data_IF_256197208839
#
_entry.id   IF_256197208839
#
_cell.length_a   1.000
_cell.length_b   1.000
_cell.length_c   1.000
_cell.angle_alpha   90.00
_cell.angle_beta   90.00
_cell.angle_gamma   90.00
#
_symmetry.space_group_name_H-M   'P 1'
#
loop_
_entity.id
_entity.type
_entity.pdbx_description
1 polymer ?
#
# COMPACT_ATOMS: atom_id res chain seq x y z
N UNK A 1 10.04 -20.27 -3.78
CA UNK A 1 10.10 -21.46 -2.38
C UNK A 1 9.88 -22.89 -2.74
N UNK A 2 9.85 -22.82 -4.37
CA UNK A 2 9.29 -23.81 -5.04
C UNK A 2 10.43 -25.42 -5.30
N UNK A 3 11.67 -25.06 -5.76
CA UNK A 3 12.71 -25.56 -6.37
C UNK A 3 13.54 -26.13 -5.22
N UNK A 4 13.56 -26.06 -3.89
CA UNK A 4 14.14 -27.02 -2.90
C UNK A 4 13.46 -27.97 -2.51
N UNK A 5 12.39 -27.55 -2.47
CA UNK A 5 11.15 -29.12 -1.65
C UNK A 5 11.30 -30.01 -2.61
N UNK A 6 11.04 -29.91 -3.96
CA UNK A 6 11.09 -30.61 -5.29
C UNK A 6 12.22 -31.99 -5.10
N UNK A 7 13.30 -30.83 -4.80
CA UNK A 7 14.48 -31.66 -5.08
C UNK A 7 14.78 -33.12 -3.92
N UNK A 8 14.18 -32.37 -2.39
CA UNK A 8 14.69 -33.28 -1.20
C UNK A 8 13.10 -34.30 -1.61
N UNK A 9 11.96 -33.92 -1.90
CA UNK A 9 10.96 -35.40 -2.31
C UNK A 9 11.60 -35.92 -3.40
N UNK A 10 12.03 -35.78 -4.47
CA UNK A 10 12.75 -36.69 -5.47
C UNK A 10 13.68 -37.80 -4.72
N UNK A 11 14.78 -36.35 -4.08
CA UNK A 11 15.43 -37.58 -3.28
C UNK A 11 15.28 -38.52 -2.39
N UNK A 12 14.13 -38.00 -1.39
CA UNK A 12 12.88 -39.20 -0.60
C UNK A 12 12.81 -40.49 -1.67
N UNK A 13 12.03 -40.37 -2.60
CA UNK A 13 11.53 -41.50 -3.75
C UNK A 13 12.49 -41.58 -4.05
N UNK A 14 13.88 -41.64 -4.73
CA UNK A 14 15.07 -42.27 -4.72
C UNK A 14 15.26 -43.46 -4.01
N UNK A 15 15.46 -42.40 -2.59
CA UNK A 15 16.40 -43.30 -2.04
C UNK A 15 15.42 -44.74 -1.23
N UNK A 16 13.67 -44.14 -1.57
CA UNK A 16 13.01 -45.26 -0.92
C UNK A 16 12.37 -46.89 -1.99
N UNK A 17 12.54 -45.91 -2.86
CA UNK A 17 13.07 -47.04 -4.46
C UNK A 17 14.25 -47.52 -4.17
N UNK A 18 15.64 -47.20 -4.27
CA UNK A 18 16.27 -47.80 -4.19
C UNK A 18 16.67 -49.01 -3.45
N UNK A 19 15.86 -48.73 -1.80
CA UNK A 19 15.91 -49.46 -1.19
C UNK A 19 15.00 -50.44 -1.20
N UNK A 20 13.96 -50.28 -1.79
CA UNK A 20 13.22 -51.39 -2.05
C UNK A 20 13.94 -52.48 -3.04
N UNK A 21 14.72 -51.80 -4.01
CA UNK A 21 15.44 -52.37 -5.17
C UNK A 21 16.49 -53.89 -4.48
N UNK A 22 16.69 -53.21 -3.21
CA UNK A 22 17.69 -53.86 -2.43
C UNK A 22 18.88 -53.36 -2.48
N UNK A 23 19.45 -51.98 -3.09
CA UNK A 23 20.85 -51.72 -3.57
C UNK A 23 20.96 -50.83 -2.76
N UNK A 24 22.21 -51.08 -2.74
CA UNK A 24 23.40 -49.54 -1.90
C UNK A 24 23.41 -48.56 -2.75
N UNK A 25 23.63 -47.27 -2.02
CA UNK A 25 23.87 -46.39 -2.65
C UNK A 25 25.31 -46.28 -3.93
N UNK A 26 26.48 -47.10 -3.67
CA UNK A 26 27.60 -47.25 -4.51
C UNK A 26 26.87 -48.49 -5.43
N UNK A 27 26.46 -49.32 -5.05
CA UNK A 27 26.04 -50.29 -6.35
C UNK A 27 24.78 -49.63 -7.26
N UNK A 28 23.83 -48.74 -7.07
CA UNK A 28 23.45 -47.79 -8.00
C UNK A 28 24.04 -46.70 -8.53
N UNK A 29 24.76 -46.47 -7.84
CA UNK A 29 25.84 -45.16 -8.70
C UNK A 29 26.84 -46.29 -9.78
N UNK A 30 26.93 -47.68 -9.54
CA UNK A 30 27.84 -48.05 -10.53
C UNK A 30 27.09 -48.67 -11.62
N UNK A 31 25.90 -49.06 -11.38
CA UNK A 31 24.69 -49.20 -12.77
C UNK A 31 24.14 -48.01 -13.41
N UNK A 32 24.79 -46.88 -12.75
CA UNK A 32 23.77 -45.31 -13.95
C UNK A 32 25.47 -44.87 -14.37
N UNK A 33 26.83 -45.56 -14.35
CA UNK A 33 27.80 -44.72 -14.16
C UNK A 33 27.92 -43.61 -13.67
N UNK A 34 27.77 -42.97 -12.60
CA UNK A 34 27.90 -42.28 -11.72
C UNK A 34 29.17 -42.28 -10.25
N UNK A 35 29.43 -41.26 -9.95
CA UNK A 35 29.75 -41.45 -8.36
C UNK A 35 28.67 -41.50 -7.43
N UNK A 36 28.89 -42.45 -6.29
CA UNK A 36 28.56 -42.60 -5.04
C UNK A 36 28.09 -40.91 -4.24
N UNK A 37 28.69 -40.03 -4.65
CA UNK A 37 28.44 -38.88 -4.16
C UNK A 37 27.55 -38.09 -4.80
N UNK A 38 27.08 -38.27 -6.25
CA UNK A 38 25.94 -37.98 -6.65
C UNK A 38 24.63 -38.19 -6.56
N UNK A 39 24.74 -39.87 -6.11
CA UNK A 39 23.85 -40.25 -5.63
C UNK A 39 23.03 -39.72 -4.30
N UNK A 40 24.35 -39.71 -3.68
CA UNK A 40 24.35 -38.78 -2.26
C UNK A 40 23.75 -37.71 -1.89
N UNK A 41 23.98 -37.01 -3.39
CA UNK A 41 23.40 -35.91 -3.30
C UNK A 41 21.82 -35.54 -3.61
N UNK A 42 21.50 -36.30 -4.93
CA UNK A 42 20.40 -36.62 -5.27
C UNK A 42 19.48 -37.05 -3.84
N UNK A 43 20.20 -38.05 -3.34
CA UNK A 43 19.22 -38.89 -2.01
C UNK A 43 18.79 -37.90 -1.25
N UNK A 44 19.90 -36.39 -0.69
CA UNK A 44 19.96 -35.50 -0.31
C UNK A 44 18.82 -34.15 -0.32
N UNK A 45 18.60 -34.21 -1.57
CA UNK A 45 18.07 -33.11 -2.24
C UNK A 45 18.93 -32.08 -2.55
N UNK A 46 20.33 -32.17 -2.75
CA UNK A 46 21.74 -31.34 -3.11
C UNK A 46 21.52 -31.08 -4.30
N UNK A 47 20.99 -31.71 -5.13
CA UNK A 47 21.29 -31.53 -6.65
C UNK A 47 20.24 -32.47 -7.39
N UNK A 48 19.78 -32.46 -8.35
CA UNK A 48 19.01 -33.12 -9.47
C UNK A 48 19.86 -34.30 -10.57
N UNK A 49 19.27 -35.43 -10.75
CA UNK A 49 20.08 -36.13 -11.40
C UNK A 49 19.58 -35.11 -12.89
N UNK A 50 20.97 -35.49 -14.50
CA UNK A 50 20.57 -34.57 -15.17
C UNK A 50 19.35 -35.44 -16.13
N UNK A 51 18.84 -34.29 -17.05
CA UNK A 51 17.96 -34.93 -17.55
C UNK A 51 17.98 -36.41 -18.22
N UNK A 52 19.47 -36.38 -18.99
CA UNK A 52 19.84 -37.47 -20.04
C UNK A 52 19.73 -38.87 -18.99
N UNK A 53 19.74 -38.36 -17.67
CA UNK A 53 19.43 -39.53 -16.41
C UNK A 53 18.65 -40.18 -16.09
N UNK A 54 17.79 -39.25 -16.51
CA UNK A 54 16.37 -39.71 -15.87
C UNK A 54 15.39 -41.12 -16.47
N UNK A 55 15.70 -41.32 -17.20
CA UNK A 55 15.46 -42.32 -18.14
C UNK A 55 16.27 -44.05 -17.37
N UNK A 56 17.61 -43.63 -17.34
CA UNK A 56 17.89 -44.79 -16.82
C UNK A 56 18.02 -45.02 -15.53
N UNK A 57 18.09 -44.03 -14.49
CA UNK A 57 17.46 -44.08 -13.16
C UNK A 57 15.95 -44.70 -12.76
N UNK A 58 15.28 -44.21 -14.15
CA UNK A 58 13.49 -45.41 -13.57
C UNK A 58 13.53 -46.23 -14.03
N UNK A 59 14.74 -46.41 -15.08
CA UNK A 59 14.87 -48.34 -15.21
C UNK A 59 15.33 -49.01 -14.23
N UNK A 60 16.41 -48.42 -13.56
CA UNK A 60 16.80 -49.38 -12.73
C UNK A 60 16.33 -49.21 -11.34
N UNK A 61 15.44 -48.27 -10.92
CA UNK A 61 14.54 -48.20 -9.76
C UNK A 61 13.12 -49.14 -10.17
N UNK A 62 12.89 -49.49 -11.27
CA UNK A 62 11.98 -50.43 -11.61
C UNK A 62 10.44 -49.15 -11.36
N UNK A 63 10.40 -47.95 -11.56
CA UNK A 63 9.46 -47.04 -11.68
C UNK A 63 9.42 -47.13 -13.49
N UNK A 64 7.90 -46.13 -13.67
CA UNK A 64 8.37 -45.47 -14.87
C UNK A 64 8.85 -44.14 -14.62
N UNK A 65 9.03 -43.34 -15.55
CA UNK A 65 9.83 -42.16 -15.67
C UNK A 65 8.77 -41.10 -15.45
N UNK A 66 7.16 -41.09 -15.40
CA UNK A 66 6.28 -40.53 -15.46
C UNK A 66 6.08 -40.75 -13.79
N UNK A 67 6.69 -41.82 -13.15
CA UNK A 67 6.27 -42.28 -12.06
C UNK A 67 7.31 -41.62 -11.19
N UNK A 68 8.66 -41.23 -11.83
CA UNK A 68 9.97 -40.78 -10.86
C UNK A 68 9.50 -39.21 -10.70
N UNK A 69 8.67 -38.49 -12.12
CA UNK A 69 8.55 -36.97 -12.31
C UNK A 69 7.28 -36.91 -11.27
N UNK A 70 6.06 -37.39 -11.66
CA UNK A 70 5.20 -36.87 -10.61
C UNK A 70 5.20 -37.19 -8.91
N UNK A 71 6.41 -37.91 -8.74
CA UNK A 71 6.32 -38.52 -6.81
C UNK A 71 7.08 -37.67 -6.52
N UNK A 72 7.58 -36.40 -6.74
CA UNK A 72 8.02 -34.88 -6.49
C UNK A 72 6.26 -34.00 -6.46
N UNK A 73 5.76 -34.16 -7.55
CA UNK A 73 4.95 -33.09 -7.80
C UNK A 73 3.57 -33.65 -6.39
N UNK A 74 3.32 -34.89 -6.55
CA UNK A 74 2.18 -35.78 -5.70
C UNK A 74 2.11 -35.20 -4.31
N UNK A 75 3.84 -35.09 -3.73
CA UNK A 75 4.01 -34.97 -2.42
C UNK A 75 3.80 -33.34 -2.05
N UNK A 76 4.24 -32.45 -3.19
CA UNK A 76 4.32 -30.96 -3.09
C UNK A 76 2.23 -30.96 -3.09
N UNK A 77 1.54 -31.33 -3.94
CA UNK A 77 0.34 -31.72 -4.39
C UNK A 77 -0.12 -31.50 -2.55
N UNK A 78 0.22 -32.98 -2.43
CA UNK A 78 -0.66 -32.81 -0.52
C UNK A 78 0.19 -32.15 0.42
N UNK A 79 1.06 -31.60 0.45
CA UNK A 79 1.55 -30.57 0.70
C UNK A 79 1.06 -29.01 1.01
N UNK A 80 0.47 -28.41 0.07
CA UNK A 80 -0.35 -27.54 -0.44
C UNK A 80 -1.61 -27.72 -0.55
N UNK A 81 -1.91 -29.52 -0.28
CA UNK A 81 -3.59 -29.23 -0.07
C UNK A 81 -3.81 -29.15 1.83
N UNK A 82 -2.75 -29.57 2.46
CA UNK A 82 -2.72 -29.84 3.73
C UNK A 82 -2.75 -28.20 4.43
N UNK A 83 -1.78 -27.60 3.41
CA UNK A 83 -1.69 -26.10 3.61
C UNK A 83 -2.41 -25.57 3.71
N UNK A 84 -3.78 -25.24 2.19
CA UNK A 84 -4.94 -25.19 2.33
C UNK A 84 -6.34 -25.78 3.27
N UNK A 85 -6.03 -26.83 3.78
CA UNK A 85 -7.00 -26.93 4.70
C UNK A 85 -6.43 -26.45 5.64
N UNK A 86 -5.08 -25.94 6.50
CA UNK A 86 -5.13 -25.56 7.59
C UNK A 86 -5.19 -23.81 7.43
N UNK A 87 -5.41 -23.79 6.25
CA UNK A 87 -5.28 -21.96 6.15
C UNK A 87 -6.73 -21.68 5.84
N UNK A 88 -7.84 -22.61 5.41
CA UNK A 88 -9.11 -22.51 5.55
C UNK A 88 -9.48 -22.70 6.74
N UNK A 89 -9.28 -24.02 7.49
CA UNK A 89 -9.50 -23.86 9.30
C UNK A 89 -9.52 -23.13 9.91
N UNK A 90 -8.07 -22.24 9.81
CA UNK A 90 -7.88 -21.16 10.58
C UNK A 90 -8.55 -19.74 10.39
N UNK A 91 -8.67 -19.38 8.97
CA UNK A 91 -9.98 -18.05 8.39
C UNK A 91 -10.99 -17.91 8.64
N UNK A 92 -11.39 -19.41 9.03
CA UNK A 92 -13.07 -19.55 9.18
C UNK A 92 -13.20 -19.60 10.55
N UNK A 93 -12.00 -20.05 11.58
CA UNK A 93 -12.07 -19.95 12.99
C UNK A 93 -11.96 -18.57 13.04
N UNK A 94 -11.34 -17.33 12.72
CA UNK A 94 -11.14 -16.02 13.07
C UNK A 94 -12.70 -15.42 12.27
N UNK A 95 -13.49 -16.25 11.25
CA UNK A 95 -14.55 -15.46 10.98
C UNK A 95 -15.08 -15.62 11.80
N UNK A 96 -15.41 -16.79 12.65
CA UNK A 96 -16.43 -17.14 13.42
C UNK A 96 -16.11 -16.69 14.89
N UNK A 97 -15.07 -16.26 15.14
CA UNK A 97 -14.40 -16.02 16.61
C UNK A 97 -15.24 -14.69 16.39
N UNK A 98 -14.67 -13.73 15.49
CA UNK A 98 -14.70 -12.23 15.11
C UNK A 98 -16.33 -11.91 14.79
N UNK A 99 -16.82 -12.87 14.26
CA UNK A 99 -18.35 -12.91 14.03
C UNK A 99 -19.12 -12.93 15.27
N UNK A 100 -18.90 -13.62 16.42
CA UNK A 100 -19.36 -14.34 17.24
C UNK A 100 -19.24 -13.31 18.51
N UNK A 101 -18.05 -12.52 18.49
CA UNK A 101 -17.46 -11.66 19.38
C UNK A 101 -18.44 -10.14 18.84
N UNK A 102 -19.12 -9.85 18.09
CA UNK A 102 -19.91 -8.59 17.26
C UNK A 102 -21.49 -8.97 17.45
N UNK A 103 -21.67 -10.25 17.72
CA UNK A 103 -22.73 -10.84 17.84
C UNK A 103 -23.42 -10.56 19.24
N UNK A 104 -22.06 -10.96 20.02
CA UNK A 104 -22.19 -11.16 21.70
C UNK A 104 -22.33 -9.89 21.70
N UNK A 105 -21.16 -8.60 21.38
CA UNK A 105 -21.64 -7.56 21.76
C UNK A 105 -22.62 -6.85 21.43
N UNK A 106 -23.22 -7.09 19.98
CA UNK A 106 -24.63 -6.04 20.47
C UNK A 106 -25.65 -6.69 20.89
N UNK A 107 -25.74 -8.30 20.77
CA UNK A 107 -26.65 -8.83 21.94
C UNK A 107 -27.23 -8.55 23.33
N UNK A 108 -24.96 -8.01 23.78
CA UNK A 108 -25.18 -7.31 25.49
C UNK A 108 -25.74 -6.09 25.44
N UNK A 109 -25.13 -4.97 24.57
CA UNK A 109 -25.60 -3.92 24.38
C UNK A 109 -27.21 -4.28 24.31
N UNK A 110 -28.21 -4.69 23.26
CA UNK A 110 -29.69 -4.35 23.21
C UNK A 110 -30.01 -4.83 24.75
N UNK A 111 -29.41 -6.18 25.49
CA UNK A 111 -29.84 -6.28 26.43
C UNK A 111 -30.03 -5.35 27.51
N UNK A 112 -28.65 -4.46 27.88
CA UNK A 112 -28.29 -3.49 28.45
C UNK A 112 -29.04 -2.25 28.03
N UNK A 113 -29.67 -1.98 27.35
CA UNK A 113 -29.79 -0.59 26.82
C UNK A 113 -31.32 -1.03 27.31
N UNK A 114 -32.06 -2.00 26.62
CA UNK A 114 -33.48 -2.28 27.38
C UNK A 114 -34.39 -2.86 28.54
N UNK A 115 -32.55 -3.40 28.97
CA UNK A 115 -33.49 -3.34 31.23
C UNK A 115 -32.69 -1.78 31.72
N UNK A 116 -31.89 -1.04 31.49
CA UNK A 116 -31.36 0.16 31.75
C UNK A 116 -32.74 1.14 31.26
N UNK A 117 -32.63 1.46 30.01
CA UNK A 117 -33.07 2.59 29.50
C UNK A 117 -34.84 2.76 28.94
N UNK A 118 -35.42 0.89 29.23
CA UNK A 118 -36.66 0.89 28.81
C UNK A 118 -36.75 1.05 27.14
N UNK A 119 -35.80 2.15 26.69
CA UNK A 119 -35.63 2.17 25.25
C UNK A 119 -34.41 1.91 24.11
N UNK A 120 -34.29 1.94 23.00
CA UNK A 120 -33.30 1.94 22.56
C UNK A 120 -31.88 2.78 21.81
N UNK A 121 -31.99 3.52 22.68
CA UNK A 121 -31.38 5.12 22.85
C UNK A 121 -29.58 4.82 21.97
N UNK A 122 -29.02 4.41 23.03
CA UNK A 122 -27.72 4.19 22.35
C UNK A 122 -27.35 2.95 22.15
N UNK A 123 -28.22 1.80 21.37
CA UNK A 123 -28.40 1.08 21.01
C UNK A 123 -28.08 1.37 19.17
N UNK A 124 -28.49 2.07 18.47
CA UNK A 124 -28.53 2.69 17.15
C UNK A 124 -26.98 3.05 17.33
N UNK A 125 -26.51 3.66 17.53
CA UNK A 125 -24.98 4.13 18.16
C UNK A 125 -24.16 3.24 17.91
N UNK A 126 -24.32 1.93 18.76
CA UNK A 126 -23.40 0.84 18.99
C UNK A 126 -23.62 0.15 17.63
N UNK A 127 -24.45 -0.13 16.92
CA UNK A 127 -25.08 -1.30 15.97
C UNK A 127 -24.13 -0.80 14.47
N UNK A 128 -24.02 0.60 14.25
CA UNK A 128 -23.53 0.95 12.73
C UNK A 128 -21.58 1.18 13.60
N UNK A 129 -21.31 1.18 14.94
CA UNK A 129 -20.63 1.20 14.98
C UNK A 129 -19.46 0.09 15.69
N UNK A 130 -20.52 -1.11 15.78
CA UNK A 130 -19.92 -2.72 15.77
C UNK A 130 -19.89 -3.50 13.65
N UNK A 131 -20.76 -2.77 13.07
CA UNK A 131 -20.59 -3.29 11.97
C UNK A 131 -19.73 -2.28 11.05
N UNK A 132 -19.04 -1.15 11.43
CA UNK A 132 -18.35 -0.44 10.79
C UNK A 132 -16.20 -1.37 11.42
N UNK A 133 -16.69 -1.81 12.59
CA UNK A 133 -15.21 -2.54 12.56
C UNK A 133 -15.52 -3.89 11.84
N UNK A 134 -16.60 -4.39 11.87
CA UNK A 134 -16.95 -5.98 10.90
C UNK A 134 -17.03 -5.65 9.68
N UNK A 135 -16.92 -4.74 9.36
CA UNK A 135 -16.77 -4.30 7.57
C UNK A 135 -15.26 -4.56 7.47
N UNK A 136 -14.49 -4.03 8.37
CA UNK A 136 -12.58 -3.96 8.53
C UNK A 136 -12.37 -5.34 8.47
N UNK A 137 -12.52 -5.99 9.56
CA UNK A 137 -12.35 -6.87 9.82
C UNK A 137 -12.76 -8.31 9.91
N UNK A 138 -14.04 -8.42 9.35
CA UNK A 138 -14.71 -9.67 9.30
C UNK A 138 -15.40 -9.81 7.53
N UNK A 139 -15.66 -8.61 7.04
CA UNK A 139 -15.88 -8.65 5.48
C UNK A 139 -14.31 -8.90 4.72
N UNK A 140 -13.74 -8.31 4.71
CA UNK A 140 -12.15 -8.92 4.08
C UNK A 140 -12.10 -10.48 4.15
N UNK A 141 -12.62 -11.17 5.21
CA UNK A 141 -12.13 -12.47 5.40
C UNK A 141 -13.31 -13.59 4.67
N UNK A 142 -14.55 -12.32 3.87
CA UNK A 142 -15.66 -13.75 3.77
C UNK A 142 -15.10 -14.26 1.61
N UNK A 143 -15.97 -14.95 1.38
CA UNK A 143 -15.54 -15.10 -0.41
C UNK A 143 -16.00 -14.62 -0.68
N UNK A 144 -15.79 -13.18 -0.62
CA UNK A 144 -16.54 -12.82 -1.61
C UNK A 144 -15.68 -11.97 -3.41
N UNK A 145 -16.22 -11.85 -4.22
CA UNK A 145 -15.12 -10.71 -5.33
C UNK A 145 -15.03 -10.03 -4.79
N UNK A 146 -13.48 -10.12 -5.20
CA UNK A 146 -13.22 -8.22 -4.80
C UNK A 146 -13.60 -7.81 -3.12
N UNK A 147 -13.79 -8.78 -2.25
CA UNK A 147 -13.66 -8.33 -0.75
C UNK A 147 -13.56 -7.24 0.06
N UNK A 148 -11.93 -6.79 -0.53
CA UNK A 148 -11.79 -5.46 0.11
C UNK A 148 -12.38 -4.17 -0.61
N UNK A 149 -13.26 -3.80 -1.99
CA UNK A 149 -14.12 -3.08 -2.25
C UNK A 149 -15.66 -3.14 -1.40
N UNK A 150 -15.94 -4.50 -0.95
CA UNK A 150 -17.11 -4.45 0.25
C UNK A 150 -16.77 -3.64 1.12
N UNK A 151 -15.62 -4.67 1.60
CA UNK A 151 -14.75 -3.83 3.62
C UNK A 151 -15.14 -2.33 2.67
N UNK A 152 -14.56 -1.62 2.20
CA UNK A 152 -14.11 -0.38 2.23
C UNK A 152 -15.63 0.13 2.00
N UNK A 153 -16.72 -0.28 1.30
CA UNK A 153 -17.98 0.28 0.87
C UNK A 153 -18.61 0.11 2.27
N UNK A 154 -18.88 -1.04 2.98
CA UNK A 154 -19.14 -1.14 4.06
C UNK A 154 -18.74 -0.50 5.60
N UNK A 155 -17.45 -0.12 5.27
CA UNK A 155 -16.60 0.57 6.35
C UNK A 155 -18.10 2.40 6.29
N UNK A 156 -17.84 2.65 5.02
CA UNK A 156 -18.06 4.06 4.91
C UNK A 156 -19.23 3.71 4.53
N UNK A 157 -20.00 3.54 4.45
CA UNK A 157 -21.79 3.11 5.26
C UNK A 157 -21.69 3.12 5.81
N UNK A 158 -21.33 2.13 7.19
CA UNK A 158 -21.22 2.14 8.64
C UNK A 158 -20.69 3.64 8.97
N UNK A 159 -20.11 4.08 9.00
CA UNK A 159 -19.51 5.63 9.65
C UNK A 159 -20.22 6.71 9.27
N UNK A 160 -21.23 6.35 7.37
CA UNK A 160 -21.76 7.65 7.34
C UNK A 160 -22.97 7.17 8.68
N UNK A 161 -23.91 6.12 8.32
CA UNK A 161 -25.11 5.63 9.20
C UNK A 161 -24.45 5.89 11.04
N UNK A 162 -23.65 5.70 11.54
CA UNK A 162 -23.07 6.18 12.92
C UNK A 162 -23.25 7.73 12.76
N UNK A 163 -22.53 8.68 11.99
CA UNK A 163 -23.10 10.04 12.01
C UNK A 163 -24.23 10.20 11.74
N UNK A 164 -24.81 9.98 11.32
CA UNK A 164 -26.42 10.63 11.26
C UNK A 164 -27.24 9.94 12.17
N UNK A 165 -26.86 8.71 12.65
CA UNK A 165 -27.74 8.37 14.18
C UNK A 165 -27.25 9.40 15.18
N UNK A 166 -25.70 9.72 15.38
CA UNK A 166 -25.17 10.80 16.06
C UNK A 166 -26.01 11.84 16.43
N UNK A 167 -26.07 12.32 14.63
CA UNK A 167 -27.05 13.88 14.52
C UNK A 167 -28.37 13.68 14.44
N UNK A 168 -29.04 12.53 14.26
CA UNK A 168 -30.65 12.58 14.54
C UNK A 168 -30.55 12.48 16.34
N UNK A 169 -30.14 12.36 17.13
CA UNK A 169 -30.07 12.09 18.72
C UNK A 169 -29.41 13.52 18.93
N UNK A 170 -28.43 14.28 18.52
CA UNK A 170 -28.17 14.78 19.02
C UNK A 170 -29.05 16.64 18.77
N UNK A 171 -29.97 16.79 18.15
CA UNK A 171 -30.86 17.69 17.46
C UNK A 171 -30.52 18.43 16.20
N UNK A 172 -30.40 17.53 15.31
CA UNK A 172 -30.46 17.87 14.09
C UNK A 172 -29.58 19.32 13.25
N UNK A 173 -28.12 19.45 13.73
CA UNK A 173 -27.43 20.42 13.19
C UNK A 173 -26.80 20.55 11.90
N UNK A 174 -26.34 21.66 11.75
CA UNK A 174 -25.58 21.26 10.01
C UNK A 174 -24.11 20.74 9.82
N UNK A 175 -23.64 20.37 10.78
CA UNK A 175 -22.23 19.71 11.30
C UNK A 175 -22.06 18.35 10.50
N UNK A 176 -24.03 17.80 10.52
CA UNK A 176 -23.14 16.31 9.54
C UNK A 176 -23.02 16.37 8.07
N UNK A 177 -23.28 17.76 7.47
CA UNK A 177 -23.17 18.10 5.77
C UNK A 177 -21.66 17.86 5.81
N UNK A 178 -21.19 18.79 6.92
CA UNK A 178 -19.49 18.95 7.07
C UNK A 178 -19.02 17.74 6.94
N UNK A 179 -19.29 16.38 8.24
CA UNK A 179 -18.76 15.24 8.37
C UNK A 179 -18.82 14.47 6.93
N UNK A 180 -20.26 14.29 6.71
CA UNK A 180 -20.22 13.47 5.35
C UNK A 180 -19.44 13.81 4.27
N UNK A 181 -19.17 15.22 4.01
CA UNK A 181 -18.58 15.38 3.05
C UNK A 181 -16.61 15.77 3.13
N UNK A 182 -16.65 15.68 4.32
CA UNK A 182 -15.17 15.35 5.23
C UNK A 182 -14.78 13.45 5.01
N UNK A 183 -15.62 12.82 5.09
CA UNK A 183 -15.71 11.13 4.59
C UNK A 183 -15.62 11.26 3.32
N UNK A 184 -16.54 11.62 2.34
CA UNK A 184 -16.32 11.35 1.31
C UNK A 184 -14.91 12.07 0.34
N UNK A 185 -14.40 13.66 0.89
CA UNK A 185 -12.84 13.92 0.77
C UNK A 185 -12.26 12.84 0.95
N UNK A 186 -12.18 12.36 2.11
CA UNK A 186 -10.74 11.57 2.51
C UNK A 186 -10.87 10.50 2.28
N UNK A 187 -11.99 10.01 1.48
CA UNK A 187 -11.91 8.25 0.86
C UNK A 187 -11.91 9.08 -0.96
N UNK A 188 -11.96 10.10 -1.19
CA UNK A 188 -11.34 10.29 -2.61
C UNK A 188 -9.82 10.37 -2.34
N UNK A 189 -9.14 10.85 -1.45
CA UNK A 189 -7.84 11.42 -1.22
C UNK A 189 -6.97 10.01 -1.11
N UNK A 190 -7.74 8.60 -0.89
CA UNK A 190 -6.87 7.89 -0.80
C UNK A 190 -7.34 6.86 -1.97
N UNK A 191 -8.42 6.31 -2.21
CA UNK A 191 -9.07 5.77 -3.29
C UNK A 191 -8.96 6.55 -5.01
N UNK A 192 -9.22 7.35 -5.05
CA UNK A 192 -9.04 8.16 -6.70
C UNK A 192 -7.12 7.67 -7.19
N UNK A 193 -6.41 7.97 -6.79
CA UNK A 193 -5.05 6.94 -7.57
C UNK A 193 -5.15 5.49 -7.65
N UNK A 194 -5.79 4.84 -6.43
CA UNK A 194 -6.05 3.25 -6.43
C UNK A 194 -7.35 3.05 -8.07
N UNK A 195 -8.42 3.51 -7.46
CA UNK A 195 -9.10 3.57 -9.19
C UNK A 195 -9.04 3.72 -10.12
N UNK A 196 -8.01 5.09 -10.41
CA UNK A 196 -7.60 5.55 -12.16
C UNK A 196 -7.13 4.01 -12.46
N UNK A 197 -5.92 3.91 -11.72
CA UNK A 197 -5.54 2.39 -12.14
C UNK A 197 -5.77 1.41 -12.52
N UNK A 198 -6.72 1.23 -11.36
CA UNK A 198 -7.59 -0.48 -11.86
C UNK A 198 -8.43 -0.08 -12.97
N UNK A 199 -8.69 0.86 -13.36
CA UNK A 199 -9.97 1.17 -14.34
C UNK A 199 -9.48 1.43 -15.49
N UNK A 200 -8.11 0.78 -15.82
CA UNK A 200 -8.16 0.50 -17.04
C UNK A 200 -7.73 1.28 -18.17
N UNK A 201 -7.77 3.03 -17.73
CA UNK A 201 -8.00 4.40 -18.86
C UNK A 201 -6.88 4.31 -20.09
N UNK A 202 -7.42 4.66 -20.98
CA UNK A 202 -6.90 4.60 -22.41
C UNK A 202 -5.50 5.23 -22.11
N UNK A 203 -4.57 4.54 -23.34
CA UNK A 203 -3.23 4.83 -23.68
C UNK A 203 -2.68 6.31 -23.08
N UNK A 204 -3.06 7.55 -23.71
CA UNK A 204 -3.08 8.99 -23.27
C UNK A 204 -3.04 9.55 -22.10
N UNK A 205 -4.58 8.74 -21.50
CA UNK A 205 -4.83 9.25 -19.99
C UNK A 205 -3.86 8.57 -19.37
N UNK A 206 -3.54 7.47 -19.25
CA UNK A 206 -3.01 6.56 -18.41
C UNK A 206 -1.43 7.32 -17.60
N UNK A 207 -1.02 8.21 -18.49
CA UNK A 207 0.52 9.00 -18.33
C UNK A 207 0.31 10.21 -17.30
N UNK A 208 -0.90 10.77 -17.52
CA UNK A 208 -1.68 12.01 -16.84
C UNK A 208 -1.99 11.45 -15.61
N UNK A 209 -2.43 9.81 -15.10
CA UNK A 209 -3.38 9.61 -13.65
C UNK A 209 -2.92 10.55 -12.46
N UNK A 210 -1.69 10.96 -12.26
CA UNK A 210 -1.34 11.63 -11.13
C UNK A 210 -1.92 13.41 -11.27
N UNK A 211 -2.20 13.30 -12.54
CA UNK A 211 -2.68 14.93 -13.06
C UNK A 211 -3.88 14.96 -12.64
N UNK A 212 -4.73 13.80 -13.13
CA UNK A 212 -6.22 13.49 -13.12
C UNK A 212 -6.78 13.10 -11.72
N UNK A 213 -5.58 13.10 -10.94
CA UNK A 213 -6.03 12.61 -9.56
C UNK A 213 -6.07 14.18 -8.40
N UNK A 214 -5.00 14.44 -9.25
CA UNK A 214 -4.84 16.24 -8.60
C UNK A 214 -5.85 16.84 -8.64
N UNK A 215 -6.54 16.88 -10.02
CA UNK A 215 -7.40 17.43 -10.36
C UNK A 215 -9.01 17.08 -9.71
N UNK A 216 -9.52 15.90 -9.24
CA UNK A 216 -10.12 15.51 -8.70
C UNK A 216 -10.54 15.72 -7.11
N UNK A 217 -9.02 15.68 -6.51
CA UNK A 217 -8.80 16.44 -5.47
C UNK A 217 -9.26 17.82 -5.02
N UNK A 218 -8.70 18.68 -5.90
CA UNK A 218 -8.90 19.85 -5.77
C UNK A 218 -10.34 19.99 -5.89
N UNK A 219 -11.16 19.54 -6.94
CA UNK A 219 -12.15 19.91 -6.93
C UNK A 219 -13.23 19.29 -5.76
N UNK A 220 -12.55 18.39 -5.18
CA UNK A 220 -13.02 17.81 -4.12
C UNK A 220 -12.95 18.71 -2.40
N UNK A 221 -12.34 18.79 -2.92
CA UNK A 221 -11.65 20.06 -1.69
C UNK A 221 -12.19 21.27 -1.63
N UNK A 222 -12.50 21.96 -2.64
CA UNK A 222 -13.54 23.13 -3.41
C UNK A 222 -14.81 22.76 -2.99
N UNK A 223 -15.31 21.59 -3.20
CA UNK A 223 -16.97 21.44 -3.03
C UNK A 223 -17.08 21.28 -1.35
N UNK A 224 -16.09 20.53 -0.83
CA UNK A 224 -15.38 20.73 0.39
C UNK A 224 -15.83 21.97 1.15
N UNK A 225 -14.80 22.90 1.02
CA UNK A 225 -15.17 23.77 1.61
C UNK A 225 -16.64 24.71 1.37
N UNK A 226 -17.36 24.55 0.03
CA UNK A 226 -17.97 25.46 -0.05
C UNK A 226 -19.36 24.75 1.00
N UNK A 227 -19.39 23.30 1.20
CA UNK A 227 -20.66 22.56 2.16
C UNK A 227 -20.52 23.29 3.63
N UNK A 228 -18.78 23.59 4.10
CA UNK A 228 -18.58 24.12 5.31
C UNK A 228 -18.67 25.44 5.19
N UNK A 229 -18.95 26.15 4.20
CA UNK A 229 -19.34 27.68 4.06
C UNK A 229 -20.72 27.82 4.12
N UNK A 230 -21.88 27.04 3.61
CA UNK A 230 -23.02 26.60 3.87
C UNK A 230 -23.44 26.56 4.79
N UNK A 231 -22.56 25.29 5.88
CA UNK A 231 -23.05 25.04 6.95
C UNK A 231 -22.86 26.01 8.05
N UNK A 232 -22.14 26.99 8.25
CA UNK A 232 -21.66 28.00 8.71
C UNK A 232 -22.69 29.09 8.56
N UNK A 233 -23.73 29.67 7.43
CA UNK A 233 -24.02 30.44 6.88
C UNK A 233 -23.32 31.48 6.41
N UNK A 234 -22.17 31.26 5.79
CA UNK A 234 -21.17 32.18 4.84
C UNK A 234 -20.90 31.82 3.98
N UNK A 235 -21.88 31.55 2.42
CA UNK A 235 -21.34 31.35 1.39
C UNK A 235 -20.38 31.83 0.16
N UNK A 236 -20.47 33.89 1.12
CA UNK A 236 -19.72 34.36 1.16
C UNK A 236 -17.87 34.24 0.94
N UNK A 237 -17.48 33.54 2.12
CA UNK A 237 -16.28 33.31 2.58
C UNK A 237 -16.17 32.13 1.14
N UNK A 238 -16.68 31.32 0.87
CA UNK A 238 -16.42 30.06 -0.25
C UNK A 238 -15.02 30.78 -1.17
N UNK A 239 -16.23 31.96 -1.80
CA UNK A 239 -14.87 32.13 -2.94
C UNK A 239 -13.97 33.22 -2.81
N UNK A 240 -14.10 34.19 -2.10
CA UNK A 240 -13.47 35.24 -0.78
C UNK A 240 -12.27 35.15 -0.28
N UNK A 241 -12.78 33.92 0.47
CA UNK A 241 -11.28 33.32 1.17
C UNK A 241 -11.03 31.96 1.70
N UNK A 242 -12.11 31.09 1.52
CA UNK A 242 -11.31 29.60 1.81
C UNK A 242 -10.68 29.28 0.25
N UNK A 243 -11.66 29.55 -0.97
CA UNK A 243 -10.70 29.11 -2.44
C UNK A 243 -9.11 29.81 -2.29
N UNK A 244 -9.02 30.87 -2.24
CA UNK A 244 -7.63 31.59 -2.65
C UNK A 244 -6.77 30.83 -1.49
N UNK A 245 -7.29 30.34 -0.52
CA UNK A 245 -6.36 29.99 0.89
C UNK A 245 -6.15 28.56 0.49
N UNK A 246 -6.77 27.35 -0.13
CA UNK A 246 -7.09 26.65 -0.56
C UNK A 246 -5.86 26.23 -2.06
N UNK A 247 -6.07 27.02 -2.77
CA UNK A 247 -5.18 27.39 -4.29
C UNK A 247 -3.91 27.57 -3.48
N UNK A 248 -3.44 28.68 -2.65
CA UNK A 248 -2.02 29.44 -2.18
C UNK A 248 -1.64 27.49 -1.56
N UNK A 249 -2.39 26.98 -0.66
CA UNK A 249 -2.51 25.43 -0.36
C UNK A 249 -2.04 23.80 -1.05
N UNK A 250 -2.61 24.08 -2.24
CA UNK A 250 -2.75 23.61 -3.48
C UNK A 250 -1.48 23.65 -4.37
N UNK A 251 -0.95 24.87 -4.61
CA UNK A 251 -0.06 24.97 -5.78
C UNK A 251 1.80 24.52 -5.27
N UNK A 252 1.55 24.29 -4.19
CA UNK A 252 3.35 23.89 -4.41
C UNK A 252 2.77 22.16 -4.56
N UNK A 253 2.27 21.45 -4.18
CA UNK A 253 1.90 20.26 -4.18
C UNK A 253 1.26 19.93 -5.72
N UNK A 254 0.62 20.82 -6.70
CA UNK A 254 0.86 21.01 -8.28
C UNK A 254 1.83 21.08 -8.87
N UNK A 255 2.81 22.27 -8.56
CA UNK A 255 3.59 22.58 -8.68
C UNK A 255 4.57 21.24 -8.55
N UNK A 256 5.09 20.49 -7.42
CA UNK A 256 5.92 19.12 -7.04
C UNK A 256 5.73 18.10 -8.21
N UNK A 257 4.49 18.11 -8.28
CA UNK A 257 3.92 17.15 -9.18
C UNK A 257 3.64 17.10 -10.79
N UNK A 258 3.96 18.55 -11.31
CA UNK A 258 4.34 18.74 -12.70
C UNK A 258 6.00 18.68 -12.88
N UNK A 259 7.15 19.40 -11.78
CA UNK A 259 8.41 18.93 -11.69
C UNK A 259 8.68 17.20 -12.13
N UNK A 260 8.12 16.17 -10.79
CA UNK A 260 8.27 15.26 -10.71
C UNK A 260 8.04 14.55 -12.20
N UNK A 261 6.82 14.76 -12.71
CA UNK A 261 6.17 14.28 -13.82
C UNK A 261 6.97 14.76 -15.87
N UNK A 262 7.11 15.85 -15.05
CA UNK A 262 7.31 16.60 -16.77
C UNK A 262 8.57 17.53 -17.28
N UNK A 263 9.20 17.24 -15.62
CA UNK A 263 10.40 17.76 -16.11
C UNK A 263 11.72 16.67 -16.09
N UNK A 264 12.53 17.15 -17.56
CA UNK A 264 13.38 15.95 -17.82
C UNK A 264 14.71 15.82 -16.82
N UNK A 265 15.41 14.88 -17.01
CA UNK A 265 16.21 14.74 -16.05
C UNK A 265 16.42 13.79 -15.28
N UNK A 266 17.47 13.41 -14.79
CA UNK A 266 17.22 12.29 -13.26
C UNK A 266 16.83 12.60 -12.13
N UNK A 267 16.00 11.42 -11.49
CA UNK A 267 15.11 11.41 -10.31
C UNK A 267 16.31 12.34 -9.03
N UNK A 268 17.15 12.65 -8.96
CA UNK A 268 18.23 12.95 -8.05
C UNK A 268 17.83 14.58 -8.39
N UNK A 269 18.10 15.32 -9.61
CA UNK A 269 17.49 16.40 -10.06
C UNK A 269 16.56 17.23 -9.95
N UNK A 270 15.27 15.95 -10.34
CA UNK A 270 14.13 16.35 -10.03
C UNK A 270 13.53 16.49 -8.25
N UNK A 271 13.96 15.86 -7.78
CA UNK A 271 13.88 15.57 -6.20
C UNK A 271 15.05 16.99 -5.46
N UNK A 272 15.92 17.59 -6.41
CA UNK A 272 16.27 18.92 -5.81
C UNK A 272 15.79 19.97 -6.02
N UNK A 273 14.86 20.21 -7.38
CA UNK A 273 13.85 21.22 -7.75
C UNK A 273 12.98 20.94 -6.79
N UNK A 274 12.53 19.69 -6.18
CA UNK A 274 10.92 19.66 -5.40
C UNK A 274 11.34 20.60 -3.72
N UNK A 275 12.84 19.69 -3.36
CA UNK A 275 12.96 20.61 -2.40
C UNK A 275 13.56 22.07 -2.29
N UNK A 276 13.85 22.20 -3.33
CA UNK A 276 13.69 23.74 -3.37
C UNK A 276 12.22 24.55 -3.22
N UNK A 277 11.66 24.04 -4.10
CA UNK A 277 10.33 24.37 -3.73
C UNK A 277 9.79 24.22 -3.06
N UNK A 278 9.54 22.88 -1.91
CA UNK A 278 8.97 22.94 -0.60
C UNK A 278 9.82 24.29 0.48
N UNK A 279 10.93 24.23 0.60
CA UNK A 279 11.97 25.34 1.14
C UNK A 279 11.00 26.99 0.38
N UNK A 280 11.08 27.42 -0.47
CA UNK A 280 10.45 28.31 -0.94
C UNK A 280 9.06 28.26 -0.80
N UNK A 281 8.16 27.71 -0.57
CA UNK A 281 6.96 27.28 -0.19
C UNK A 281 6.16 27.66 1.45
N UNK A 282 7.42 27.18 2.24
CA UNK A 282 7.02 27.74 3.57
C UNK A 282 7.15 29.04 4.13
N UNK A 283 7.67 29.87 3.43
CA UNK A 283 7.59 31.45 3.65
C UNK A 283 6.61 31.70 2.35
N UNK A 284 6.87 31.43 1.02
CA UNK A 284 5.80 32.06 0.75
C UNK A 284 3.96 31.12 0.73
N UNK A 285 3.81 30.20 1.36
CA UNK A 285 2.83 30.12 1.88
C UNK A 285 2.09 31.00 3.21
N UNK A 286 2.97 32.01 4.22
CA UNK A 286 2.91 32.52 5.06
C UNK A 286 2.31 33.85 4.43
N UNK A 287 2.86 34.48 3.50
CA UNK A 287 2.66 35.46 2.67
C UNK A 287 1.38 35.43 2.04
N UNK A 288 1.16 34.56 1.40
CA UNK A 288 -0.12 34.24 0.80
C UNK A 288 -1.24 33.92 1.74
N UNK A 289 -1.16 33.65 2.75
CA UNK A 289 -2.20 33.46 3.82
C UNK A 289 -2.57 34.87 4.49
N UNK A 290 -1.73 36.00 4.98
CA UNK A 290 -1.75 37.19 5.16
C UNK A 290 -2.21 38.05 3.97
N UNK A 291 -1.88 37.97 3.24
CA UNK A 291 -2.46 38.56 2.20
C UNK A 291 -3.98 38.38 1.89
N UNK A 292 -4.15 37.45 2.02
CA UNK A 292 -5.39 36.65 1.95
C UNK A 292 -6.88 37.44 2.85
N UNK A 293 -5.88 37.43 4.62
CA UNK A 293 -6.78 38.07 5.39
C UNK A 293 -6.67 39.17 5.89
N UNK A 294 -5.77 39.83 4.85
CA UNK A 294 -5.20 41.19 5.26
C UNK A 294 -4.21 41.48 6.35
N UNK A 295 -3.61 40.49 6.87
CA UNK A 295 -2.92 40.67 8.01
C UNK A 295 -1.62 41.28 7.39
N UNK A 296 -0.38 42.13 8.07
CA UNK A 296 0.47 42.54 7.91
C UNK A 296 1.85 41.14 7.84
N UNK A 297 2.36 41.02 7.27
CA UNK A 297 3.44 39.87 6.82
C UNK A 297 4.73 40.64 7.34
N UNK A 298 4.67 40.04 8.57
CA UNK A 298 6.57 40.31 9.42
C UNK A 298 7.53 39.18 8.98
N UNK A 299 8.54 39.31 8.50
CA UNK A 299 9.44 38.48 8.22
C UNK A 299 10.62 39.47 8.46
N UNK A 300 11.28 38.62 10.10
CA UNK A 300 12.45 39.26 10.31
C UNK A 300 13.07 38.06 11.00
N UNK A 301 13.59 37.39 10.57
CA UNK A 301 14.50 35.97 10.94
C UNK A 301 15.87 36.32 11.78
N UNK A 302 15.78 36.69 12.56
CA UNK A 302 17.60 36.65 13.84
C UNK A 302 17.83 35.62 14.71
N UNK A 303 18.60 34.57 13.98
CA UNK A 303 19.13 33.59 14.42
C UNK A 303 19.74 33.67 15.89
N UNK A 304 20.01 34.74 16.09
CA UNK A 304 20.60 35.34 17.56
C UNK A 304 19.51 35.02 18.53
N UNK A 305 18.43 35.48 18.23
CA UNK A 305 17.15 35.79 19.13
C UNK A 305 16.53 34.79 19.15
N UNK A 306 16.07 34.26 20.41
CA UNK A 306 14.83 33.02 20.55
C UNK A 306 13.29 33.10 21.26
N UNK A 307 12.84 34.48 20.41
CA UNK A 307 11.87 34.83 21.51
C UNK A 307 10.59 34.65 21.06
N UNK A 308 9.40 34.92 21.61
CA UNK A 308 7.76 34.10 21.02
C UNK A 308 7.75 34.63 19.88
N UNK A 309 8.45 36.15 19.18
CA UNK A 309 8.50 36.86 18.48
C UNK A 309 9.07 36.58 17.07
N UNK A 310 10.22 35.94 17.24
CA UNK A 310 11.38 35.27 16.64
C UNK A 310 11.32 34.11 16.06
N UNK A 311 11.00 33.14 17.26
CA UNK A 311 10.97 31.72 16.86
C UNK A 311 10.18 31.16 15.64
N UNK A 312 9.38 31.75 15.44
CA UNK A 312 8.97 30.98 13.38
C UNK A 312 9.49 31.82 12.80
N UNK A 313 9.85 33.31 12.47
CA UNK A 313 10.54 33.46 11.42
C UNK A 313 12.26 32.66 11.44
N UNK A 314 12.70 31.90 12.36
CA UNK A 314 14.51 31.30 12.85
C UNK A 314 13.56 29.87 12.45
N UNK A 315 12.60 28.98 12.72
CA UNK A 315 12.50 28.07 12.50
C UNK A 315 12.36 27.94 10.89
N UNK A 316 11.45 28.90 10.37
CA UNK A 316 10.71 28.49 8.87
C UNK A 316 12.23 29.10 8.45
N UNK A 317 13.35 29.95 8.21
CA UNK A 317 14.41 29.96 8.00
C UNK A 317 15.22 28.82 7.48
N UNK A 318 15.33 28.36 9.33
CA UNK A 318 16.16 26.47 9.18
C UNK A 318 15.58 25.82 8.56
N UNK A 319 14.25 25.79 7.87
CA UNK A 319 13.90 24.95 7.15
C UNK A 319 14.24 25.12 5.96
N UNK A 320 14.03 25.90 5.40
CA UNK A 320 14.84 26.92 4.60
C UNK A 320 16.14 26.64 3.71
N UNK A 321 16.87 26.94 4.85
CA UNK A 321 18.05 26.54 4.88
C UNK A 321 18.52 24.84 5.03
N UNK A 322 17.87 24.10 5.48
CA UNK A 322 17.94 22.26 5.41
C UNK A 322 17.71 21.61 4.35
N UNK A 323 16.46 22.52 3.37
CA UNK A 323 15.63 22.07 2.01
C UNK A 323 17.02 22.47 0.89
N UNK A 324 17.43 23.73 1.00
CA UNK A 324 18.39 24.15 0.15
C UNK A 324 19.62 23.20 0.14
N UNK A 325 20.04 22.77 1.28
CA UNK A 325 20.91 21.36 2.04
C UNK A 325 20.66 20.16 1.23
N UNK A 326 19.53 19.86 1.17
CA UNK A 326 18.98 18.42 0.28
C UNK A 326 18.71 18.80 -1.07
N UNK A 327 19.16 20.30 -1.52
CA UNK A 327 18.80 20.19 -2.88
C UNK A 327 19.93 19.99 -3.84
N UNK A 328 20.96 21.01 -2.83
CA UNK A 328 22.54 20.76 -3.30
C UNK A 328 23.19 19.44 -3.14
N UNK A 329 22.66 18.23 -2.48
CA UNK A 329 22.63 17.04 -1.88
C UNK A 329 22.49 16.15 -3.25
N UNK A 330 21.19 16.60 -3.53
CA UNK A 330 20.48 15.79 -4.53
C UNK A 330 21.09 16.15 -5.89
N UNK A 331 21.38 17.74 -5.69
CA UNK A 331 21.97 18.04 -7.44
C UNK A 331 23.37 17.32 -7.95
N UNK A 332 23.95 17.38 -6.79
CA UNK A 332 25.57 16.59 -6.64
C UNK A 332 25.46 15.11 -6.98
N UNK A 333 24.06 14.49 -6.22
CA UNK A 333 24.25 13.24 -6.82
C UNK A 333 23.69 13.08 -8.45
N UNK A 334 22.95 13.65 -8.96
CA UNK A 334 22.43 13.85 -10.09
C UNK A 334 23.54 13.81 -10.87
N UNK A 335 24.63 15.00 -10.55
CA UNK A 335 25.55 15.40 -11.90
C UNK A 335 27.00 14.12 -11.55
N UNK A 336 27.25 13.69 -10.47
CA UNK A 336 27.46 12.35 -10.26
C UNK A 336 26.87 10.97 -11.65
N UNK A 337 25.79 10.80 -10.97
CA UNK A 337 25.30 9.85 -11.54
C UNK A 337 25.23 10.03 -13.07
N UNK A 338 24.91 10.98 -13.66
CA UNK A 338 25.75 11.48 -15.49
C UNK A 338 26.43 11.00 -15.49
N UNK A 339 27.56 11.78 -14.99
CA UNK A 339 29.08 11.21 -15.22
C UNK A 339 29.72 9.74 -14.84
N UNK A 340 28.75 8.85 -13.99
CA UNK A 340 28.84 7.71 -14.52
C UNK A 340 28.23 6.87 -15.44
N UNK A 341 27.21 6.71 -15.81
CA UNK A 341 26.17 6.86 -17.19
C UNK A 341 27.02 7.29 -18.15
N UNK A 342 27.45 7.96 -18.71
CA UNK A 342 28.26 8.49 -19.64
C UNK A 342 29.76 7.68 -19.90
N UNK A 343 30.41 7.77 -18.66
CA UNK A 343 31.63 6.80 -18.14
C UNK A 343 31.27 5.45 -18.87
N UNK A 344 30.19 4.57 -18.29
CA UNK A 344 29.78 3.50 -18.67
C UNK A 344 29.13 2.62 -20.25
N UNK A 345 28.70 3.60 -21.06
CA UNK A 345 28.52 3.74 -21.92
C UNK A 345 29.79 3.94 -23.10
N UNK A 346 31.08 4.72 -22.51
CA UNK A 346 32.19 4.45 -23.19
C UNK A 346 33.13 3.52 -23.55
N UNK A 347 32.46 3.05 -21.91
CA UNK A 347 33.48 1.69 -22.22
C UNK A 347 33.14 0.14 -22.66
N UNK A 348 31.64 0.45 -22.94
CA UNK A 348 30.48 -0.55 -23.55
C UNK A 348 30.69 -0.44 -24.96
N UNK A 349 30.77 0.76 -25.63
CA UNK A 349 31.75 1.46 -26.85
C UNK A 349 33.17 0.74 -27.30
N UNK A 350 33.45 0.86 -26.09
CA UNK A 350 35.60 -0.13 -26.51
C UNK A 350 35.46 -1.26 -26.76
N UNK A 351 34.36 -1.99 -25.51
CA UNK A 351 34.38 -3.31 -25.88
C UNK A 351 33.22 -4.51 -26.95
N UNK A 352 32.53 -3.33 -27.75
CA UNK A 352 31.91 -3.59 -28.83
C UNK A 352 33.20 -4.01 -30.04
N UNK A 353 34.19 -3.00 -29.85
CA UNK A 353 35.02 -2.61 -31.03
C UNK A 353 35.99 -3.29 -30.88
N UNK A 354 36.46 -4.13 -30.33
CA UNK A 354 37.20 -5.41 -30.36
C UNK A 354 36.90 -6.92 -30.78
#
# INVERSE_FOLDING_TARGET
MTSETSKRDLGRFVTARRRAAGLTQRELATRLHVTESAVSKWERGLSYPDITMVQALSAELGVSVHELIHASEDHEGRADRRDARAYRGWRAAILWSTAGAYALALLTSFIVNLSVSHTLDWFWVVLPAVTLAASLTTLPLLRIPRAGWWSLLGAIVSLAVLLLVVWAQHGGGTWIWIALAGVIFGALLVFTPILLRAAGLPAPLRRHVTLITLVILTVALALLLGVIALAVGRPELWAERMLPLAAIGAAPVWLGALILRYVPGPIAARGALVSLLAGASTILLGWGVDRVLGDPWEWAPDLGVWTEHTVEANVLLLVVLCAVGVALWLGVAALVGAKRQDSALDTALETEVD
#
